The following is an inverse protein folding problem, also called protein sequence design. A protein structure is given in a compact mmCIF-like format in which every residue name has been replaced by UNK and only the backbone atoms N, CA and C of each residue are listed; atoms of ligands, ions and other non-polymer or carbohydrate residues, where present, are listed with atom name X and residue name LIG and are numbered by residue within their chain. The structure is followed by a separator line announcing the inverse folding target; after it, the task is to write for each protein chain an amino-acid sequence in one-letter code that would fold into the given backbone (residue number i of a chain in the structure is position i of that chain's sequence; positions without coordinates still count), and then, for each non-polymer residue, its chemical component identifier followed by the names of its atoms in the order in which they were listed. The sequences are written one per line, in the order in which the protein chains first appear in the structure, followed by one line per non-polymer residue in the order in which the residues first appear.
data_IF_592026835678
#
_entry.id   IF_592026835678
#
_cell.length_a   1.000
_cell.length_b   1.000
_cell.length_c   1.000
_cell.angle_alpha   90.00
_cell.angle_beta   90.00
_cell.angle_gamma   90.00
#
_symmetry.space_group_name_H-M   'P 1'
#
loop_
_entity.id
_entity.type
_entity.pdbx_description
1 polymer ?
#
# COMPACT_ATOMS: atom_id res chain seq x y z
N UNK A 1 -81.75 38.17 -31.84
CA UNK A 1 -80.59 38.15 -32.56
C UNK A 1 -79.48 38.82 -31.27
N UNK A 2 -79.83 40.20 -31.08
CA UNK A 2 -79.16 40.74 -30.27
C UNK A 2 -78.57 40.50 -28.81
N UNK A 3 -79.75 39.62 -27.81
CA UNK A 3 -78.78 38.97 -26.77
C UNK A 3 -78.01 37.70 -26.95
N UNK A 4 -78.40 37.24 -28.33
CA UNK A 4 -76.77 36.18 -28.60
C UNK A 4 -75.18 36.72 -28.68
N UNK A 5 -75.67 37.91 -29.90
CA UNK A 5 -74.37 39.19 -30.00
C UNK A 5 -73.84 39.01 -28.82
N UNK A 6 -74.70 39.92 -27.79
CA UNK A 6 -73.88 40.35 -26.25
C UNK A 6 -73.70 39.36 -25.16
N UNK A 7 -74.36 37.76 -25.67
CA UNK A 7 -73.59 36.99 -24.89
C UNK A 7 -72.21 36.45 -25.53
N UNK A 8 -72.25 36.58 -26.63
CA UNK A 8 -71.19 35.70 -27.87
C UNK A 8 -69.67 37.08 -27.51
N UNK A 9 -70.15 38.13 -27.62
CA UNK A 9 -69.11 39.04 -27.40
C UNK A 9 -68.49 39.40 -25.76
N UNK A 10 -69.60 38.96 -24.84
CA UNK A 10 -69.07 39.08 -23.32
C UNK A 10 -68.49 37.83 -23.33
N UNK A 11 -68.23 36.85 -23.91
CA UNK A 11 -67.88 35.21 -23.68
C UNK A 11 -66.28 35.54 -24.09
N UNK A 12 -66.66 36.12 -25.46
CA UNK A 12 -65.08 36.73 -26.26
C UNK A 12 -64.08 37.79 -25.14
N UNK A 13 -64.95 38.10 -24.65
CA UNK A 13 -63.74 39.08 -23.23
C UNK A 13 -63.57 38.16 -22.40
N UNK A 14 -64.15 37.26 -21.82
CA UNK A 14 -63.86 36.44 -20.72
C UNK A 14 -62.66 35.29 -21.29
N UNK A 15 -62.96 35.07 -22.41
CA UNK A 15 -62.17 34.27 -22.90
C UNK A 15 -60.58 34.98 -23.05
N UNK A 16 -60.76 36.02 -23.42
CA UNK A 16 -59.28 37.01 -23.75
C UNK A 16 -58.68 37.67 -22.85
N UNK A 17 -59.27 37.42 -21.19
CA UNK A 17 -59.09 37.85 -20.05
C UNK A 17 -58.10 36.51 -19.62
N UNK A 18 -57.68 35.04 -20.13
CA UNK A 18 -57.16 33.77 -19.72
C UNK A 18 -55.61 34.61 -19.49
N UNK A 19 -54.55 34.09 -18.66
CA UNK A 19 -53.40 33.99 -18.84
C UNK A 19 -53.03 32.75 -18.37
N UNK A 20 -51.66 32.56 -19.35
CA UNK A 20 -51.39 30.98 -19.08
C UNK A 20 -50.26 30.82 -18.34
N UNK A 21 -50.42 30.08 -17.46
CA UNK A 21 -48.79 29.84 -16.16
C UNK A 21 -48.38 28.55 -16.87
N UNK A 22 -47.25 28.51 -16.68
CA UNK A 22 -46.65 27.20 -16.95
C UNK A 22 -46.00 27.31 -15.33
N UNK A 23 -45.58 25.70 -15.28
CA UNK A 23 -44.66 24.98 -14.10
C UNK A 23 -43.52 24.80 -14.56
N UNK A 24 -42.43 24.84 -14.43
CA UNK A 24 -41.16 24.33 -14.92
C UNK A 24 -41.27 22.88 -14.15
N UNK A 25 -40.28 22.02 -14.36
CA UNK A 25 -40.19 20.51 -14.02
C UNK A 25 -39.94 20.45 -12.72
N UNK A 26 -39.58 21.64 -12.09
CA UNK A 26 -38.78 21.59 -10.44
C UNK A 26 -39.71 22.98 -9.79
N UNK A 27 -40.57 23.31 -10.04
CA UNK A 27 -41.38 24.30 -9.24
C UNK A 27 -42.88 23.45 -9.31
N UNK A 28 -43.60 24.05 -8.29
CA UNK A 28 -45.13 24.39 -7.91
C UNK A 28 -45.27 25.64 -7.89
N UNK A 29 -47.39 25.34 -8.41
CA UNK A 29 -47.79 26.49 -8.59
C UNK A 29 -48.73 26.60 -7.13
N UNK A 30 -49.39 27.80 -6.90
CA UNK A 30 -50.29 27.93 -5.86
C UNK A 30 -51.15 29.00 -6.26
N UNK A 31 -52.13 28.91 -6.20
CA UNK A 31 -53.51 30.06 -6.72
C UNK A 31 -54.13 30.79 -5.72
N UNK A 32 -54.19 31.66 -5.25
CA UNK A 32 -54.72 32.72 -5.02
C UNK A 32 -56.01 33.38 -5.63
N UNK A 33 -57.66 33.16 -4.99
CA UNK A 33 -58.36 33.56 -5.72
C UNK A 33 -58.92 35.25 -4.50
N UNK A 34 -58.64 36.24 -5.62
CA UNK A 34 -58.97 37.60 -4.85
C UNK A 34 -60.59 38.01 -4.71
N UNK A 35 -61.69 37.17 -5.60
CA UNK A 35 -62.84 37.41 -5.89
C UNK A 35 -63.46 35.73 -5.43
N UNK A 36 -64.32 35.59 -4.62
CA UNK A 36 -65.39 34.58 -3.89
C UNK A 36 -66.55 33.99 -4.87
N UNK A 37 -66.52 34.77 -6.69
CA UNK A 37 -67.54 34.78 -7.07
C UNK A 37 -67.28 32.93 -7.94
N UNK A 38 -66.30 32.79 -8.00
CA UNK A 38 -66.53 31.15 -8.04
C UNK A 38 -65.32 30.37 -7.41
N UNK A 39 -65.65 30.47 -6.11
CA UNK A 39 -65.53 28.96 -4.83
C UNK A 39 -64.79 30.47 -4.04
N UNK A 40 -63.86 29.94 -2.62
CA UNK A 40 -63.62 30.77 -1.74
C UNK A 40 -62.62 31.38 -2.26
N UNK A 41 -62.60 32.79 -2.12
CA UNK A 41 -61.55 33.91 -1.72
C UNK A 41 -60.62 33.46 -1.15
N UNK A 42 -59.12 33.48 -1.15
CA UNK A 42 -57.85 33.69 -0.72
C UNK A 42 -57.30 32.64 -1.37
N UNK A 43 -55.91 31.92 -0.49
CA UNK A 43 -55.22 30.77 -0.76
C UNK A 43 -56.21 29.56 -1.03
N UNK A 44 -55.68 28.76 -2.64
CA UNK A 44 -56.48 27.40 -2.41
C UNK A 44 -55.69 26.22 -2.01
N UNK A 45 -55.97 25.55 -1.43
CA UNK A 45 -55.37 24.61 -0.14
C UNK A 45 -55.03 23.52 -1.43
N UNK A 46 -55.33 23.55 -2.41
CA UNK A 46 -54.73 23.23 -4.09
C UNK A 46 -53.44 23.07 -4.49
N UNK A 47 -52.73 22.63 -4.79
CA UNK A 47 -51.56 22.46 -5.24
C UNK A 47 -51.36 22.18 -6.81
N UNK A 48 -50.65 22.97 -7.87
CA UNK A 48 -50.78 22.51 -9.00
C UNK A 48 -48.97 21.67 -9.44
N UNK A 49 -49.11 20.71 -9.95
CA UNK A 49 -47.82 19.70 -10.01
C UNK A 49 -47.14 20.63 -11.05
N UNK A 50 -45.94 20.23 -11.04
CA UNK A 50 -44.67 20.68 -11.77
C UNK A 50 -44.85 20.17 -13.56
N UNK A 51 -44.74 20.74 -14.71
CA UNK A 51 -44.81 20.52 -15.81
C UNK A 51 -45.91 20.45 -16.58
N UNK A 52 -46.20 21.47 -16.33
CA UNK A 52 -48.19 21.47 -16.85
C UNK A 52 -48.25 23.19 -16.84
N UNK A 53 -48.99 23.11 -17.87
CA UNK A 53 -49.47 24.72 -18.36
C UNK A 53 -50.89 24.63 -17.99
N UNK A 54 -51.74 25.86 -17.19
CA UNK A 54 -52.75 26.14 -16.65
C UNK A 54 -52.92 27.43 -17.17
N UNK A 55 -54.35 27.74 -17.19
CA UNK A 55 -54.98 28.96 -17.39
C UNK A 55 -56.08 29.16 -16.82
N UNK A 56 -55.94 30.37 -16.21
CA UNK A 56 -56.62 31.11 -15.04
C UNK A 56 -56.80 32.89 -15.43
N UNK A 57 -58.16 32.71 -14.78
CA UNK A 57 -58.62 34.21 -15.27
C UNK A 57 -57.93 35.71 -14.38
N UNK A 58 -56.96 36.06 -15.37
CA UNK A 58 -55.93 37.50 -15.15
C UNK A 58 -56.80 38.23 -13.95
N UNK A 59 -57.66 38.33 -13.85
CA UNK A 59 -57.97 40.01 -13.36
C UNK A 59 -58.61 39.20 -12.13
N UNK A 60 -58.88 37.82 -11.71
CA UNK A 60 -59.42 37.54 -10.25
C UNK A 60 -58.84 36.43 -9.55
N UNK A 61 -57.23 35.98 -10.26
CA UNK A 61 -56.32 34.83 -9.60
C UNK A 61 -54.64 35.63 -9.60
N UNK A 62 -54.51 35.26 -8.61
CA UNK A 62 -53.17 35.40 -8.30
C UNK A 62 -52.51 34.19 -8.46
N UNK A 63 -51.14 33.79 -9.39
CA UNK A 63 -50.40 32.71 -9.52
C UNK A 63 -49.21 32.50 -8.81
N UNK A 64 -48.77 31.89 -7.64
CA UNK A 64 -47.70 32.20 -7.01
C UNK A 64 -46.55 30.81 -7.75
N UNK A 65 -45.32 30.61 -7.57
CA UNK A 65 -44.82 29.36 -8.02
C UNK A 65 -43.19 29.69 -6.93
N UNK A 66 -43.27 28.43 -6.65
CA UNK A 66 -42.67 27.62 -5.85
C UNK A 66 -41.50 26.83 -6.27
N UNK A 67 -40.46 26.88 -5.96
CA UNK A 67 -38.82 25.98 -6.74
C UNK A 67 -38.95 25.08 -5.39
N UNK A 68 -39.43 23.63 -5.80
CA UNK A 68 -39.31 22.41 -5.08
C UNK A 68 -37.82 21.82 -4.91
N UNK A 69 -36.84 22.14 -5.82
CA UNK A 69 -36.15 21.34 -6.06
C UNK A 69 -35.03 21.69 -4.90
N UNK A 70 -34.02 20.76 -4.62
CA UNK A 70 -32.61 20.88 -3.41
C UNK A 70 -32.37 22.11 -4.16
N UNK A 71 -31.97 23.19 -2.71
CA UNK A 71 -32.06 24.52 -2.43
C UNK A 71 -30.87 24.73 -1.52
N UNK A 72 -29.75 25.14 -1.92
CA UNK A 72 -28.85 25.70 -0.72
C UNK A 72 -28.90 27.06 -0.20
N UNK A 73 -28.89 27.06 1.31
CA UNK A 73 -28.49 28.30 2.01
C UNK A 73 -27.18 28.54 2.31
N UNK A 74 -26.24 29.14 1.82
CA UNK A 74 -24.98 29.63 2.13
C UNK A 74 -24.51 30.55 2.89
N UNK A 75 -24.25 30.62 4.09
CA UNK A 75 -24.33 31.51 5.06
C UNK A 75 -22.66 31.74 5.51
N UNK A 76 -22.10 32.32 4.27
CA UNK A 76 -20.32 32.36 4.36
C UNK A 76 -19.53 33.63 4.86
N UNK A 77 -18.45 33.39 5.21
CA UNK A 77 -17.74 35.16 5.32
C UNK A 77 -17.47 35.55 4.20
N UNK A 78 -17.00 34.62 2.80
CA UNK A 78 -16.42 34.85 1.73
C UNK A 78 -17.55 35.91 0.97
N UNK A 79 -17.25 36.85 0.52
CA UNK A 79 -18.23 37.92 -0.16
C UNK A 79 -18.66 37.39 -1.97
N UNK A 80 -17.95 36.20 -2.13
CA UNK A 80 -18.23 35.51 -3.35
C UNK A 80 -18.45 34.36 -3.68
N UNK A 81 -18.80 33.58 -2.43
CA UNK A 81 -19.29 32.05 -1.90
C UNK A 81 -20.50 31.74 -1.90
N UNK A 82 -20.83 32.95 -1.04
CA UNK A 82 -22.53 32.78 -0.45
C UNK A 82 -23.34 33.24 -1.16
N UNK A 83 -24.70 33.08 -0.68
CA UNK A 83 -25.99 33.44 -1.45
C UNK A 83 -26.01 35.18 -1.33
N UNK A 84 -25.26 35.99 -0.46
CA UNK A 84 -25.03 37.46 -0.42
C UNK A 84 -23.72 37.81 -0.53
N UNK A 85 -23.54 38.88 -1.40
CA UNK A 85 -22.31 39.65 -1.11
C UNK A 85 -21.49 40.40 -0.14
N UNK A 86 -22.33 40.33 0.64
CA UNK A 86 -22.00 40.64 2.04
C UNK A 86 -21.53 39.83 3.08
N UNK A 87 -20.69 39.82 4.05
CA UNK A 87 -20.63 39.13 5.26
C UNK A 87 -21.59 38.84 5.73
N UNK A 88 -22.13 36.91 5.88
CA UNK A 88 -23.35 36.45 6.53
C UNK A 88 -23.14 35.05 7.27
N UNK A 89 -21.47 34.62 7.67
CA UNK A 89 -21.45 34.09 8.54
C UNK A 89 -22.30 34.04 9.78
N UNK A 90 -22.32 33.17 11.00
CA UNK A 90 -22.82 32.99 12.40
C UNK A 90 -21.15 33.07 13.25
N UNK A 91 -21.64 34.53 13.57
CA UNK A 91 -21.12 34.65 15.06
C UNK A 91 -21.42 34.39 15.98
N UNK A 92 -20.57 33.89 17.28
CA UNK A 92 -20.91 33.30 18.28
C UNK A 92 -20.06 33.12 19.25
N UNK A 93 -20.66 33.17 20.67
CA UNK A 93 -19.37 32.59 21.70
C UNK A 93 -19.41 31.59 21.76
N UNK A 94 -18.52 30.39 21.92
CA UNK A 94 -18.50 29.20 22.65
C UNK A 94 -18.15 29.17 24.08
N UNK A 95 -18.60 28.03 24.16
CA UNK A 95 -18.80 27.62 26.07
C UNK A 95 -17.77 27.95 27.02
N UNK A 96 -16.67 28.21 26.23
CA UNK A 96 -15.33 28.52 26.74
C UNK A 96 -15.63 30.68 27.07
N UNK A 97 -16.20 30.68 26.11
CA UNK A 97 -16.41 32.73 26.09
C UNK A 97 -15.77 32.98 24.87
N UNK A 98 -14.80 32.45 23.78
CA UNK A 98 -14.40 33.17 22.74
C UNK A 98 -15.00 33.19 21.68
N UNK A 99 -14.78 33.91 21.17
CA UNK A 99 -15.75 34.90 20.02
C UNK A 99 -15.00 33.82 18.69
N UNK A 100 -16.09 33.09 18.04
CA UNK A 100 -16.01 32.35 16.98
C UNK A 100 -16.76 32.88 15.64
N UNK A 101 -16.77 32.64 14.51
CA UNK A 101 -17.45 32.74 12.81
C UNK A 101 -17.54 31.13 12.67
N UNK A 102 -18.81 30.72 12.07
CA UNK A 102 -18.60 29.82 11.58
C UNK A 102 -19.36 29.94 9.56
N UNK A 103 -18.65 28.96 8.84
CA UNK A 103 -19.35 29.29 7.85
C UNK A 103 -20.47 28.34 7.91
N UNK A 104 -21.38 28.21 7.43
CA UNK A 104 -22.71 27.56 7.54
C UNK A 104 -23.90 26.85 6.06
N UNK A 105 -23.87 25.78 5.78
CA UNK A 105 -24.31 25.72 3.89
C UNK A 105 -25.50 25.02 4.39
N UNK A 106 -26.92 25.27 4.24
CA UNK A 106 -28.03 24.46 4.88
C UNK A 106 -28.56 24.28 3.66
N UNK A 107 -28.84 22.66 2.92
CA UNK A 107 -29.81 22.18 1.76
C UNK A 107 -30.97 21.60 2.25
N UNK A 108 -31.75 22.64 1.44
CA UNK A 108 -33.12 22.79 2.06
C UNK A 108 -33.54 22.61 0.81
N UNK A 109 -35.53 22.06 1.00
CA UNK A 109 -36.57 22.39 0.19
C UNK A 109 -37.75 22.23 0.31
N UNK A 110 -38.81 22.95 -0.30
CA UNK A 110 -40.02 23.28 -0.18
C UNK A 110 -40.78 22.29 -0.08
N UNK A 111 -41.86 21.89 0.93
CA UNK A 111 -42.52 20.53 0.80
C UNK A 111 -43.85 21.21 -0.26
N UNK A 112 -44.06 20.33 -1.16
CA UNK A 112 -44.93 20.52 -2.11
C UNK A 112 -46.48 20.60 -1.55
N UNK A 113 -47.01 19.77 -0.59
CA UNK A 113 -47.88 19.68 0.01
C UNK A 113 -48.30 21.10 1.06
N UNK A 114 -47.04 21.43 1.56
CA UNK A 114 -47.37 22.81 2.22
C UNK A 114 -47.17 24.14 1.31
N UNK A 115 -47.21 23.77 -0.15
CA UNK A 115 -46.83 25.12 -0.67
C UNK A 115 -48.06 26.27 -0.29
N UNK A 116 -49.09 26.02 -0.09
CA UNK A 116 -50.47 26.94 0.20
C UNK A 116 -49.80 27.48 1.79
N UNK A 117 -50.05 26.96 2.84
CA UNK A 117 -49.21 27.15 3.88
C UNK A 117 -48.43 28.46 4.12
N UNK A 118 -47.30 28.01 3.56
CA UNK A 118 -46.37 28.76 3.17
C UNK A 118 -46.61 30.50 2.46
N UNK A 119 -47.18 30.25 1.40
CA UNK A 119 -48.09 31.49 0.72
C UNK A 119 -48.70 32.20 1.69
N UNK A 120 -49.57 31.68 2.54
CA UNK A 120 -50.40 32.50 4.01
C UNK A 120 -49.60 33.17 4.53
N UNK A 121 -48.61 32.47 5.09
CA UNK A 121 -47.77 32.79 6.07
C UNK A 121 -46.56 33.59 6.45
N UNK A 122 -45.60 32.81 5.34
CA UNK A 122 -44.11 33.25 4.71
C UNK A 122 -44.15 34.16 3.53
N UNK A 123 -44.46 33.95 2.22
CA UNK A 123 -44.08 34.76 1.24
C UNK A 123 -44.34 34.29 -0.33
N UNK A 124 -44.63 35.07 -0.47
CA UNK A 124 -45.24 34.52 -2.40
C UNK A 124 -44.19 33.94 -3.18
N UNK A 125 -42.40 33.98 -3.12
CA UNK A 125 -41.45 33.50 -3.76
C UNK A 125 -40.64 32.79 -2.69
N UNK A 126 -39.95 31.73 -3.65
CA UNK A 126 -38.96 30.90 -3.17
C UNK A 126 -37.61 31.84 -2.30
N UNK A 127 -37.70 32.80 -3.19
CA UNK A 127 -36.34 33.72 -2.36
C UNK A 127 -37.23 34.76 -1.23
N UNK A 128 -38.48 34.84 -1.20
CA UNK A 128 -38.67 34.98 0.41
C UNK A 128 -38.77 34.34 1.68
N UNK A 129 -39.19 32.76 0.74
CA UNK A 129 -38.82 31.76 2.20
C UNK A 129 -37.90 31.31 2.32
N UNK A 130 -36.64 31.78 1.35
CA UNK A 130 -35.48 31.48 1.93
C UNK A 130 -34.76 32.50 3.24
N UNK A 131 -35.10 34.06 2.75
CA UNK A 131 -34.58 35.22 3.71
C UNK A 131 -35.31 35.29 4.58
N UNK A 132 -37.38 35.24 5.10
CA UNK A 132 -37.87 35.77 6.07
C UNK A 132 -37.96 34.36 6.51
N UNK A 133 -38.29 33.07 6.64
CA UNK A 133 -38.11 31.76 7.45
C UNK A 133 -36.48 30.89 7.40
N UNK A 134 -36.52 30.42 6.28
CA UNK A 134 -35.03 29.59 6.42
C UNK A 134 -33.78 30.05 7.52
N UNK A 135 -33.52 31.48 6.33
CA UNK A 135 -32.21 31.93 6.99
C UNK A 135 -32.27 32.54 8.41
N UNK A 136 -33.38 33.28 9.06
CA UNK A 136 -33.41 33.43 10.85
C UNK A 136 -33.08 32.04 11.22
N UNK A 137 -34.15 31.35 10.75
CA UNK A 137 -34.48 29.78 11.52
C UNK A 137 -32.89 29.22 11.85
N UNK A 138 -32.36 29.48 10.40
CA UNK A 138 -30.95 28.75 10.20
C UNK A 138 -29.74 29.52 11.44
N UNK A 139 -29.43 30.83 11.09
CA UNK A 139 -29.16 31.45 12.40
C UNK A 139 -29.19 31.46 13.62
N UNK A 140 -30.52 31.58 14.12
CA UNK A 140 -30.69 31.11 15.51
C UNK A 140 -30.36 29.77 15.97
N UNK A 141 -30.62 28.78 15.17
CA UNK A 141 -30.85 27.26 15.79
C UNK A 141 -29.65 26.54 16.07
N UNK A 142 -28.26 27.07 14.68
CA UNK A 142 -27.91 26.67 14.28
C UNK A 142 -26.34 27.42 15.46
N UNK A 143 -26.81 27.95 15.84
CA UNK A 143 -25.98 29.28 16.76
C UNK A 143 -26.24 28.49 18.31
N UNK A 144 -27.79 28.36 18.42
CA UNK A 144 -27.49 27.62 19.77
C UNK A 144 -27.16 26.29 19.94
N UNK A 145 -27.22 25.54 19.09
CA UNK A 145 -26.03 24.36 19.10
C UNK A 145 -24.80 24.39 18.92
N UNK A 146 -24.26 25.31 18.06
CA UNK A 146 -22.75 25.22 18.06
C UNK A 146 -21.98 25.94 19.95
N UNK A 147 -23.00 27.07 20.60
CA UNK A 147 -22.40 27.59 21.64
C UNK A 147 -22.56 26.59 22.68
N UNK A 148 -22.99 25.27 22.81
CA UNK A 148 -22.72 24.36 23.37
C UNK A 148 -21.46 23.74 23.18
N UNK A 149 -20.14 23.90 22.41
CA UNK A 149 -19.16 23.33 22.09
C UNK A 149 -18.21 24.25 22.37
N UNK A 150 -17.20 23.59 22.67
CA UNK A 150 -15.68 24.15 23.32
C UNK A 150 -14.74 24.94 22.30
N UNK A 151 -14.42 25.63 22.14
CA UNK A 151 -13.29 25.93 21.63
C UNK A 151 -11.94 25.19 20.61
N UNK A 152 -12.10 23.94 21.35
CA UNK A 152 -11.20 22.86 21.53
C UNK A 152 -12.25 21.74 20.50
N UNK A 153 -13.30 21.81 20.67
CA UNK A 153 -14.06 20.66 20.08
C UNK A 153 -14.02 20.91 18.18
N UNK A 154 -13.92 22.44 17.73
CA UNK A 154 -14.03 22.85 16.37
C UNK A 154 -12.84 22.04 15.96
N UNK A 155 -11.98 22.24 16.69
CA UNK A 155 -11.00 21.18 15.30
C UNK A 155 -10.75 19.99 15.55
N UNK A 156 -11.77 19.01 15.95
CA UNK A 156 -12.38 17.93 15.99
C UNK A 156 -13.43 17.31 15.33
N UNK A 157 -13.39 16.82 14.08
CA UNK A 157 -14.28 16.83 13.17
C UNK A 157 -15.34 15.91 13.33
N UNK A 158 -14.92 15.15 13.97
CA UNK A 158 -16.36 13.83 14.10
C UNK A 158 -17.32 15.09 15.23
N UNK A 159 -16.76 16.05 16.43
CA UNK A 159 -17.24 16.63 16.80
C UNK A 159 -18.31 17.78 16.17
N UNK A 160 -17.85 18.15 15.17
CA UNK A 160 -18.37 19.27 14.73
C UNK A 160 -19.28 18.79 13.47
N UNK A 161 -19.31 17.09 13.09
CA UNK A 161 -20.46 16.29 12.46
C UNK A 161 -21.17 15.94 13.35
N UNK A 162 -21.22 15.59 14.90
CA UNK A 162 -22.06 15.25 15.56
C UNK A 162 -23.18 16.62 15.80
N UNK A 163 -23.24 17.78 15.80
CA UNK A 163 -23.24 19.03 15.79
C UNK A 163 -24.16 19.70 14.71
N UNK A 164 -23.69 19.41 13.58
CA UNK A 164 -24.30 19.81 12.69
C UNK A 164 -25.66 19.16 12.47
N UNK A 165 -25.12 17.31 12.68
CA UNK A 165 -26.43 16.50 12.83
C UNK A 165 -27.83 16.93 13.74
N UNK A 166 -27.05 17.45 14.78
CA UNK A 166 -27.98 17.88 15.74
C UNK A 166 -29.06 18.98 15.20
N UNK A 167 -28.02 20.06 14.75
CA UNK A 167 -28.69 21.54 14.17
C UNK A 167 -29.70 20.95 12.90
N UNK A 168 -29.36 19.71 12.14
CA UNK A 168 -30.58 19.47 11.74
C UNK A 168 -31.34 18.70 11.43
N UNK A 169 -31.40 18.41 12.88
CA UNK A 169 -32.72 17.76 13.52
C UNK A 169 -33.36 19.03 14.24
N UNK A 170 -32.82 19.67 14.74
CA UNK A 170 -33.46 20.84 15.97
C UNK A 170 -34.33 21.87 14.34
N UNK A 171 -33.58 22.18 13.67
CA UNK A 171 -34.19 22.85 11.98
C UNK A 171 -35.04 21.62 11.00
N UNK A 172 -35.61 20.60 11.17
CA UNK A 172 -36.43 19.92 10.73
C UNK A 172 -37.62 19.89 11.30
N UNK A 173 -37.75 20.02 12.79
CA UNK A 173 -38.63 20.22 13.86
C UNK A 173 -39.18 21.16 13.57
N UNK A 174 -38.45 22.37 13.42
CA UNK A 174 -38.88 23.48 13.72
C UNK A 174 -39.43 24.19 11.97
N UNK A 175 -38.62 24.07 10.79
CA UNK A 175 -38.85 24.46 9.70
C UNK A 175 -39.89 23.48 8.80
N UNK A 176 -40.07 22.35 9.38
CA UNK A 176 -40.74 20.85 8.49
C UNK A 176 -42.40 21.71 9.32
N UNK A 177 -42.48 22.03 10.33
CA UNK A 177 -43.86 22.34 11.00
C UNK A 177 -44.34 23.56 9.90
N UNK A 178 -43.58 24.67 9.47
CA UNK A 178 -43.88 25.60 8.62
C UNK A 178 -43.83 24.99 7.12
N UNK A 179 -43.42 23.73 6.64
CA UNK A 179 -43.22 23.43 5.39
C UNK A 179 -42.19 23.22 4.30
N UNK A 180 -41.26 23.86 5.24
CA UNK A 180 -39.65 23.33 4.10
C UNK A 180 -38.81 22.19 5.31
N UNK A 181 -38.18 21.19 4.09
CA UNK A 181 -37.82 20.17 4.80
C UNK A 181 -36.28 20.33 4.47
N UNK A 182 -35.53 19.79 5.43
CA UNK A 182 -34.28 20.59 6.11
C UNK A 182 -33.30 18.94 5.81
N UNK A 183 -32.63 18.93 4.14
CA UNK A 183 -31.85 17.69 4.23
C UNK A 183 -30.75 17.53 4.81
N UNK A 184 -30.11 18.58 4.66
CA UNK A 184 -28.38 18.52 5.24
C UNK A 184 -28.01 20.13 5.89
N UNK A 185 -27.49 19.95 6.80
CA UNK A 185 -26.31 21.45 7.29
C UNK A 185 -24.72 20.71 7.21
N UNK A 186 -24.27 21.87 6.87
CA UNK A 186 -22.67 21.36 6.43
C UNK A 186 -21.91 22.88 7.58
N UNK A 187 -21.37 22.31 8.27
CA UNK A 187 -20.22 23.38 8.92
C UNK A 187 -18.89 23.48 7.70
N UNK A 188 -18.80 24.83 7.13
CA UNK A 188 -17.47 25.17 6.89
C UNK A 188 -16.29 25.26 7.23
N UNK A 189 -15.81 26.46 6.90
CA UNK A 189 -14.70 27.60 7.32
C UNK A 189 -14.92 27.55 9.73
N UNK A 190 -14.28 27.89 10.19
CA UNK A 190 -14.29 28.55 11.31
C UNK A 190 -13.26 29.53 11.47
N UNK A 191 -13.47 30.60 11.96
CA UNK A 191 -12.56 31.67 12.13
C UNK A 191 -12.25 32.06 13.79
N UNK A 192 -11.42 31.74 14.52
CA UNK A 192 -11.63 32.67 15.86
C UNK A 192 -10.83 33.98 15.82
N UNK A 193 -10.56 34.64 17.08
CA UNK A 193 -10.26 36.40 16.91
C UNK A 193 -9.09 35.71 16.87
N UNK A 194 -8.34 36.57 16.25
CA UNK A 194 -6.57 36.52 15.72
C UNK A 194 -5.43 36.28 16.69
N UNK A 195 -5.41 36.59 17.92
CA UNK A 195 -4.91 36.06 18.68
C UNK A 195 -5.18 35.22 19.99
N UNK A 196 -6.50 34.71 19.48
CA UNK A 196 -6.80 33.61 20.28
C UNK A 196 -6.17 32.04 19.66
N UNK A 197 -6.49 32.31 17.86
CA UNK A 197 -5.98 30.99 16.73
C UNK A 197 -4.58 31.00 16.88
N UNK A 198 -4.15 32.15 17.21
CA UNK A 198 -2.26 32.16 17.26
C UNK A 198 -1.79 31.41 18.47
N UNK A 199 -3.03 31.35 19.69
CA UNK A 199 -2.36 30.80 21.06
C UNK A 199 -2.50 28.93 20.65
N UNK A 200 -3.98 28.88 19.81
CA UNK A 200 -4.39 27.47 19.82
C UNK A 200 -3.51 26.96 19.10
N UNK A 201 -3.34 27.34 17.43
CA UNK A 201 -1.62 26.99 16.51
C UNK A 201 -0.78 26.66 17.40
N UNK A 202 -0.04 27.61 18.12
CA UNK A 202 1.25 27.40 18.82
C UNK A 202 1.40 26.36 19.86
N UNK A 203 -0.28 26.07 20.72
CA UNK A 203 -0.17 24.85 21.65
C UNK A 203 -0.44 23.68 21.03
N UNK A 204 -1.10 23.19 19.32
CA UNK A 204 -1.21 22.26 18.41
C UNK A 204 0.08 21.97 17.82
N UNK A 205 1.18 22.92 17.62
CA UNK A 205 2.22 22.76 16.60
C UNK A 205 3.25 22.24 18.17
N UNK A 206 3.47 22.58 19.50
CA UNK A 206 3.64 22.04 20.78
C UNK A 206 3.59 20.77 21.14
N UNK A 207 2.13 20.37 21.05
CA UNK A 207 1.17 19.00 21.33
C UNK A 207 2.17 17.90 19.73
N UNK A 208 2.23 18.07 18.87
CA UNK A 208 2.51 18.06 17.55
C UNK A 208 3.87 17.62 17.03
N UNK A 209 4.67 18.38 18.01
CA UNK A 209 5.84 18.42 18.07
C UNK A 209 6.74 17.70 19.64
N UNK A 210 5.94 17.52 20.35
CA UNK A 210 5.72 16.39 21.69
C UNK A 210 5.31 15.08 21.23
N UNK A 211 4.59 14.73 20.75
CA UNK A 211 3.84 13.63 19.60
C UNK A 211 5.44 13.18 18.93
N UNK A 212 5.67 14.04 18.40
CA UNK A 212 6.91 13.25 16.93
C UNK A 212 7.78 12.99 17.81
N UNK A 213 8.88 13.87 18.89
CA UNK A 213 9.59 13.32 19.79
C UNK A 213 9.42 12.19 20.46
N UNK A 214 8.08 11.99 21.18
CA UNK A 214 7.60 10.40 21.76
C UNK A 214 8.15 9.15 20.79
N UNK A 215 7.48 9.71 19.98
CA UNK A 215 7.12 8.59 18.62
C UNK A 215 8.59 8.26 18.01
N UNK A 216 9.23 9.23 17.97
CA UNK A 216 11.14 9.91 17.59
C UNK A 216 11.91 8.69 18.12
N UNK A 217 11.67 8.61 19.73
CA UNK A 217 12.35 8.31 20.52
C UNK A 217 11.89 6.82 20.83
N UNK A 218 10.57 6.26 20.41
CA UNK A 218 10.34 4.70 20.82
C UNK A 218 10.73 4.24 19.07
N UNK A 219 10.84 4.84 18.14
CA UNK A 219 11.80 4.48 16.92
C UNK A 219 13.08 4.12 17.36
N UNK A 220 13.84 5.04 18.10
CA UNK A 220 15.28 4.96 17.89
C UNK A 220 15.53 3.83 19.23
N UNK A 221 14.28 3.64 20.03
CA UNK A 221 15.04 2.87 21.24
C UNK A 221 14.42 1.21 20.46
N UNK A 222 13.83 1.35 19.78
CA UNK A 222 13.46 -0.02 18.70
C UNK A 222 14.29 -0.31 17.87
N UNK A 223 14.64 0.82 17.42
CA UNK A 223 15.90 0.52 15.98
C UNK A 223 17.20 -0.07 16.79
N UNK A 224 17.87 0.49 18.64
CA UNK A 224 18.89 0.22 18.97
C UNK A 224 18.75 -1.26 19.64
N UNK A 225 17.36 -1.91 19.77
CA UNK A 225 16.95 -3.01 20.16
C UNK A 225 17.16 -4.36 18.69
N UNK A 226 16.45 -3.88 17.66
CA UNK A 226 16.98 -4.57 16.66
C UNK A 226 18.83 -4.62 16.02
N UNK A 227 19.25 -3.30 16.44
CA UNK A 227 21.05 -3.55 16.19
C UNK A 227 21.63 -3.93 17.35
N UNK A 228 20.97 -4.45 18.29
CA UNK A 228 21.29 -5.63 19.65
C UNK A 228 20.84 -6.84 18.89
N UNK A 229 19.81 -6.95 18.54
CA UNK A 229 19.23 -8.13 18.07
C UNK A 229 20.11 -8.78 16.79
N UNK A 230 20.62 -8.28 15.76
CA UNK A 230 21.67 -8.21 14.78
C UNK A 230 22.51 -8.54 14.98
N UNK A 231 23.70 -7.39 15.97
CA UNK A 231 25.08 -7.98 16.47
C UNK A 231 24.87 -9.36 17.43
N UNK A 232 23.81 -10.15 17.88
CA UNK A 232 23.90 -10.82 18.87
C UNK A 232 24.05 -12.25 17.95
N UNK A 233 22.74 -12.13 16.78
CA UNK A 233 22.85 -12.62 15.71
C UNK A 233 23.93 -13.17 14.76
N UNK A 234 24.76 -11.85 14.57
CA UNK A 234 26.42 -12.04 14.32
C UNK A 234 27.46 -12.75 14.54
N UNK A 235 26.94 -12.66 15.66
CA UNK A 235 28.13 -13.57 16.73
C UNK A 235 28.01 -14.70 16.79
N UNK A 236 26.42 -15.23 17.38
CA UNK A 236 26.14 -16.32 17.62
C UNK A 236 26.38 -17.32 16.27
N UNK A 237 26.38 -17.00 14.94
CA UNK A 237 26.18 -16.83 13.46
C UNK A 237 28.08 -17.37 13.29
N UNK A 238 29.17 -16.35 13.65
CA UNK A 238 30.60 -16.40 13.71
C UNK A 238 31.27 -17.49 14.48
N UNK A 239 30.28 -17.80 15.80
CA UNK A 239 30.60 -19.13 16.57
C UNK A 239 30.42 -19.97 15.83
N UNK A 240 28.77 -20.14 15.36
CA UNK A 240 28.53 -21.75 14.92
C UNK A 240 29.25 -21.88 13.51
N UNK A 241 29.84 -20.88 12.74
CA UNK A 241 30.58 -21.11 11.71
C UNK A 241 32.27 -21.41 12.03
N UNK A 242 32.62 -20.83 12.89
CA UNK A 242 34.13 -20.87 13.49
C UNK A 242 33.96 -22.62 14.46
N UNK A 243 32.87 -23.02 14.83
CA UNK A 243 33.19 -24.41 15.26
C UNK A 243 32.61 -25.21 14.22
N UNK A 244 31.78 -24.91 13.52
CA UNK A 244 31.20 -26.34 12.36
C UNK A 244 32.99 -26.09 12.01
N UNK A 245 33.71 -25.14 11.39
CA UNK A 245 34.84 -24.92 10.50
C UNK A 245 35.97 -26.10 11.50
N UNK A 246 35.47 -25.96 12.97
CA UNK A 246 36.75 -26.67 13.58
C UNK A 246 36.38 -28.49 13.92
N UNK A 247 35.33 -28.86 14.23
CA UNK A 247 34.28 -29.86 14.12
C UNK A 247 34.82 -30.60 12.17
N UNK A 248 34.51 -29.56 11.10
CA UNK A 248 35.10 -30.53 9.83
C UNK A 248 36.93 -30.53 9.47
N UNK A 249 37.76 -29.63 10.03
CA UNK A 249 38.87 -30.12 10.54
C UNK A 249 39.69 -31.11 11.38
N UNK A 250 38.65 -31.33 12.19
CA UNK A 250 38.75 -32.26 13.06
C UNK A 250 38.24 -33.57 12.60
N UNK A 251 36.97 -33.92 12.00
CA UNK A 251 37.02 -34.73 11.04
C UNK A 251 37.92 -35.12 9.78
N UNK A 252 38.25 -34.26 9.18
CA UNK A 252 39.24 -34.11 7.96
C UNK A 252 40.74 -35.34 8.49
N UNK A 253 41.10 -34.15 9.64
CA UNK A 253 42.36 -34.87 10.68
C UNK A 253 42.54 -36.51 10.79
N UNK A 254 41.49 -36.44 11.53
CA UNK A 254 40.48 -38.22 11.73
C UNK A 254 40.66 -38.97 10.83
N UNK A 255 40.74 -38.67 9.66
CA UNK A 255 39.78 -39.37 8.76
C UNK A 255 41.13 -39.36 7.94
N UNK A 256 41.99 -38.62 7.73
CA UNK A 256 44.21 -38.57 6.97
C UNK A 256 44.60 -39.40 8.05
N UNK A 257 44.44 -39.43 9.57
CA UNK A 257 45.54 -40.42 10.25
C UNK A 257 45.00 -41.74 9.90
N UNK A 258 43.36 -41.68 10.06
CA UNK A 258 43.01 -43.62 10.01
C UNK A 258 43.38 -43.72 8.17
N UNK A 259 43.79 -42.42 7.19
CA UNK A 259 43.98 -43.14 6.01
C UNK A 259 45.32 -43.76 5.94
N UNK A 260 46.18 -42.42 6.53
CA UNK A 260 47.34 -42.42 6.82
C UNK A 260 48.14 -43.96 7.39
N UNK A 261 47.06 -44.10 8.44
CA UNK A 261 47.63 -45.40 9.37
C UNK A 261 47.09 -47.35 8.14
N UNK A 262 46.12 -46.83 7.55
CA UNK A 262 45.95 -48.03 7.25
C UNK A 262 46.71 -48.15 5.66
N UNK A 263 47.25 -47.29 5.10
CA UNK A 263 48.44 -46.97 4.10
C UNK A 263 49.68 -47.36 4.23
N UNK A 264 49.78 -47.02 6.05
CA UNK A 264 51.38 -47.57 6.16
C UNK A 264 51.02 -49.27 6.46
N UNK A 265 49.94 -50.01 7.08
CA UNK A 265 49.61 -51.39 7.27
C UNK A 265 49.68 -52.26 6.31
N UNK A 266 49.14 -51.11 4.81
CA UNK A 266 49.10 -51.85 3.67
C UNK A 266 50.60 -52.04 2.92
N UNK A 267 51.04 -50.96 2.77
CA UNK A 267 52.66 -50.83 2.22
C UNK A 267 53.50 -51.91 3.15
N UNK A 268 53.33 -52.03 4.95
CA UNK A 268 53.69 -52.91 5.21
C UNK A 268 53.71 -54.35 5.05
N UNK A 269 52.31 -54.75 4.98
CA UNK A 269 51.79 -56.28 4.14
C UNK A 269 52.73 -56.15 2.78
N UNK A 270 52.41 -55.25 1.73
CA UNK A 270 53.06 -55.48 0.41
C UNK A 270 54.34 -55.53 0.71
N UNK A 271 55.25 -54.77 1.46
CA UNK A 271 56.74 -55.17 1.49
C UNK A 271 57.02 -56.76 1.93
N UNK A 272 56.31 -57.38 3.07
CA UNK A 272 56.29 -57.88 3.85
C UNK A 272 56.11 -59.29 2.80
N UNK A 273 54.59 -59.25 1.94
CA UNK A 273 54.42 -60.58 1.18
C UNK A 273 56.04 -60.67 -0.06
N UNK A 274 56.29 -59.09 -0.58
CA UNK A 274 57.18 -59.09 -1.23
C UNK A 274 58.45 -59.97 -0.57
N UNK A 275 58.56 -59.30 0.42
CA UNK A 275 60.03 -60.09 1.02
C UNK A 275 59.84 -61.59 0.82
N UNK A 276 58.80 -61.89 1.14
CA UNK A 276 58.55 -63.70 1.53
C UNK A 276 58.53 -63.99 -0.07
N UNK A 277 57.88 -63.28 -1.12
CA UNK A 277 58.19 -63.90 -2.07
C UNK A 277 59.58 -63.98 -2.97
N UNK A 278 60.43 -62.68 -2.91
CA UNK A 278 61.54 -62.94 -2.92
C UNK A 278 62.69 -64.08 -2.28
N UNK A 279 62.07 -64.27 -0.85
CA UNK A 279 62.69 -65.40 -0.04
C UNK A 279 62.32 -66.24 -0.59
N UNK A 280 61.10 -67.25 -0.57
CA UNK A 280 60.53 -68.02 -1.27
C UNK A 280 61.09 -68.23 -2.69
N UNK A 281 61.21 -67.31 -4.04
CA UNK A 281 62.19 -67.62 -5.03
C UNK A 281 63.71 -67.54 -5.04
N UNK A 282 64.02 -67.09 -3.91
CA UNK A 282 65.58 -67.77 -3.53
C UNK A 282 65.88 -68.66 -3.08
N UNK A 283 64.98 -69.48 -2.47
CA UNK A 283 65.21 -70.82 -1.61
C UNK A 283 64.76 -71.57 -2.72
N UNK A 284 63.87 -71.52 -3.62
CA UNK A 284 63.46 -72.39 -5.10
C UNK A 284 64.66 -71.99 -6.12
N UNK A 285 65.42 -70.83 -6.31
CA UNK A 285 66.60 -70.78 -7.05
C UNK A 285 67.81 -71.36 -6.37
N UNK A 286 67.97 -71.74 -4.95
CA UNK A 286 69.02 -72.46 -4.69
C UNK A 286 68.99 -74.31 -4.96
N UNK A 287 67.86 -74.41 -4.83
CA UNK A 287 67.53 -75.85 -5.65
C UNK A 287 68.41 -76.18 -6.71
N UNK A 288 68.92 -77.39 -7.36
CA UNK A 288 68.96 -78.11 -8.59
C UNK A 288 68.29 -77.45 -9.69
N UNK A 289 66.90 -77.53 -9.97
CA UNK A 289 65.77 -75.85 -10.81
C UNK A 289 66.54 -74.88 -11.05
N UNK A 290 66.95 -73.99 -9.96
CA UNK A 290 67.62 -72.66 -10.75
C UNK A 290 68.67 -72.61 -11.44
N UNK A 291 69.86 -73.32 -11.62
CA UNK A 291 70.66 -73.23 -12.61
C UNK A 291 69.69 -73.20 -14.30
N UNK A 292 69.28 -74.22 -14.42
CA UNK A 292 68.56 -74.49 -15.36
C UNK A 292 67.75 -73.32 -15.90
N UNK A 293 67.10 -72.65 -15.03
CA UNK A 293 65.79 -71.56 -15.16
C UNK A 293 67.02 -70.16 -15.26
N UNK A 294 67.86 -70.26 -14.69
CA UNK A 294 69.13 -69.28 -15.17
C UNK A 294 69.30 -69.55 -16.44
N UNK A 295 69.58 -70.14 -16.90
CA UNK A 295 70.42 -70.76 -18.54
C UNK A 295 69.14 -70.85 -19.39
N UNK A 296 67.92 -70.67 -19.03
CA UNK A 296 66.49 -70.16 -19.54
C UNK A 296 66.17 -68.56 -20.04
N UNK A 297 66.15 -67.92 -18.85
CA UNK A 297 66.15 -66.53 -18.83
C UNK A 297 67.61 -66.17 -19.66
N UNK A 298 68.40 -66.47 -19.63
CA UNK A 298 69.81 -65.77 -20.24
C UNK A 298 69.71 -66.31 -21.89
N UNK A 299 69.08 -67.20 -21.96
CA UNK A 299 69.40 -67.72 -23.51
C UNK A 299 67.61 -66.81 -23.87
N UNK A 300 66.79 -66.51 -22.95
CA UNK A 300 65.34 -65.93 -23.68
C UNK A 300 65.93 -64.16 -24.04
N UNK A 301 67.15 -63.58 -22.79
CA UNK A 301 67.56 -62.28 -23.14
C UNK A 301 68.25 -61.78 -23.91
N UNK A 302 69.28 -63.47 -24.82
CA UNK A 302 70.03 -63.44 -25.48
C UNK A 302 69.05 -63.80 -27.14
N UNK A 303 67.49 -64.34 -27.08
CA UNK A 303 67.42 -64.52 -28.35
C UNK A 303 66.56 -63.25 -29.15
N UNK A 304 67.54 -62.90 -30.04
CA UNK A 304 66.98 -61.80 -30.74
C UNK A 304 68.02 -61.00 -30.63
N UNK A 305 69.25 -60.59 -30.04
CA UNK A 305 69.69 -60.23 -30.46
C UNK A 305 70.99 -60.82 -31.38
N UNK A 306 71.51 -60.13 -31.48
CA UNK A 306 72.72 -60.38 -33.23
C UNK A 306 73.94 -60.09 -32.28
N UNK A 307 74.48 -60.99 -31.76
CA UNK A 307 75.67 -61.13 -31.44
C UNK A 307 76.70 -61.00 -32.66
N UNK A 308 77.84 -60.26 -32.87
CA UNK A 308 78.54 -59.69 -33.80
C UNK A 308 79.84 -60.02 -33.73
N UNK A 309 80.72 -61.35 -33.74
CA UNK A 309 81.53 -61.63 -33.55
C UNK A 309 82.95 -60.45 -34.45
N UNK A 310 83.41 -59.57 -33.60
CA UNK A 310 84.42 -58.89 -34.65
C UNK A 310 85.94 -59.40 -34.63
N UNK A 311 86.13 -60.21 -35.31
CA UNK A 311 87.81 -60.54 -35.04
C UNK A 311 88.45 -59.46 -34.91
N UNK A 312 89.64 -59.14 -33.49
CA UNK A 312 90.35 -58.19 -33.58
C UNK A 312 91.92 -58.99 -34.27
N UNK A 313 91.73 -58.60 -35.21
CA UNK A 313 93.15 -58.56 -35.89
C UNK A 313 94.47 -58.70 -34.78
N UNK A 314 94.94 -59.72 -34.85
CA UNK A 314 96.42 -59.48 -34.45
C UNK A 314 96.85 -60.83 -34.21
N UNK A 315 97.74 -61.32 -35.09
CA UNK A 315 98.28 -62.83 -34.80
C UNK A 315 98.27 -63.89 -34.40
N UNK A 316 97.74 -65.05 -34.68
CA UNK A 316 97.77 -66.17 -34.50
C UNK A 316 98.08 -66.47 -32.93
N UNK A 317 96.29 -67.40 -32.78
CA UNK A 317 97.14 -68.70 -31.59
C UNK A 317 96.61 -67.60 -30.11
N UNK A 318 95.40 -67.43 -30.14
CA UNK A 318 94.85 -67.75 -28.57
C UNK A 318 93.31 -67.43 -28.83
N UNK A 319 92.45 -68.81 -29.12
CA UNK A 319 91.06 -68.47 -28.77
C UNK A 319 91.14 -67.98 -27.53
N UNK A 320 91.23 -66.74 -26.55
CA UNK A 320 90.99 -66.47 -25.25
C UNK A 320 89.22 -66.78 -25.35
N UNK A 321 89.19 -68.04 -24.82
CA UNK A 321 87.83 -68.14 -23.45
C UNK A 321 87.47 -67.05 -23.03
N UNK A 322 86.85 -66.04 -23.90
CA UNK A 322 85.62 -64.61 -22.83
C UNK A 322 84.92 -65.94 -22.68
N UNK A 323 85.17 -65.32 -20.93
CA UNK A 323 84.85 -65.81 -19.87
C UNK A 323 83.20 -65.34 -19.65
N UNK A 324 82.05 -65.63 -20.16
CA UNK A 324 80.71 -65.94 -20.14
C UNK A 324 79.98 -65.00 -19.40
N UNK A 325 80.85 -64.92 -17.87
CA UNK A 325 80.84 -64.07 -16.61
C UNK A 325 81.04 -62.77 -16.59
N UNK A 326 82.25 -62.67 -17.38
CA UNK A 326 82.36 -61.42 -17.30
C UNK A 326 81.67 -60.73 -18.37
N UNK A 327 80.65 -61.21 -19.32
CA UNK A 327 80.10 -60.67 -20.24
C UNK A 327 78.61 -60.04 -19.73
N UNK A 328 78.57 -61.25 -18.90
CA UNK A 328 77.11 -61.05 -17.98
C UNK A 328 77.35 -60.23 -16.98
N UNK A 329 78.19 -59.57 -16.44
CA UNK A 329 78.45 -58.96 -15.04
C UNK A 329 77.94 -57.38 -15.61
N UNK A 330 79.47 -57.08 -16.67
CA UNK A 330 79.06 -56.09 -17.91
C UNK A 330 77.82 -55.72 -18.02
N UNK A 331 76.72 -56.63 -18.83
CA UNK A 331 75.50 -56.54 -19.27
C UNK A 331 74.40 -55.73 -17.87
N UNK A 332 74.60 -56.60 -16.62
CA UNK A 332 74.21 -56.69 -15.33
C UNK A 332 74.48 -55.12 -14.70
N UNK A 333 75.46 -54.75 -15.16
CA UNK A 333 75.66 -53.40 -14.85
C UNK A 333 75.68 -52.05 -15.55
N UNK A 334 75.13 -52.48 -16.35
CA UNK A 334 74.38 -51.65 -17.70
C UNK A 334 72.73 -51.87 -17.47
N UNK A 335 72.22 -52.48 -17.00
CA UNK A 335 70.54 -52.31 -16.77
C UNK A 335 70.33 -52.06 -15.81
N UNK A 336 71.25 -51.97 -14.36
CA UNK A 336 71.18 -51.59 -13.17
C UNK A 336 71.21 -50.14 -13.23
N UNK A 337 71.77 -49.65 -14.01
CA UNK A 337 72.25 -48.30 -14.77
C UNK A 337 71.25 -47.51 -15.32
N UNK A 338 70.42 -48.63 -16.23
CA UNK A 338 69.15 -47.75 -16.80
C UNK A 338 67.88 -47.79 -15.41
N UNK A 339 68.05 -48.74 -14.78
CA UNK A 339 66.64 -48.58 -14.25
C UNK A 339 66.98 -47.61 -12.93
N UNK A 340 68.28 -47.64 -12.56
CA UNK A 340 67.72 -45.94 -11.84
C UNK A 340 68.14 -45.00 -12.33
N UNK A 341 68.08 -44.80 -13.56
CA UNK A 341 67.78 -43.60 -14.57
C UNK A 341 66.10 -43.60 -14.59
N UNK A 342 65.56 -44.12 -14.95
CA UNK A 342 64.16 -44.41 -14.95
C UNK A 342 63.35 -43.98 -13.70
N UNK A 343 64.47 -44.40 -12.75
CA UNK A 343 63.31 -43.83 -11.29
C UNK A 343 63.74 -42.63 -10.74
N UNK A 344 64.64 -41.92 -11.23
CA UNK A 344 65.03 -40.48 -11.26
C UNK A 344 64.28 -39.82 -11.98
N UNK A 345 63.93 -40.21 -13.59
CA UNK A 345 63.00 -39.55 -14.01
C UNK A 345 61.16 -39.26 -13.72
N UNK A 346 61.54 -40.42 -12.92
CA UNK A 346 59.38 -40.08 -12.27
C UNK A 346 59.65 -39.71 -10.94
N UNK A 347 60.02 -38.50 -10.67
CA UNK A 347 60.46 -38.23 -9.53
C UNK A 347 59.94 -36.74 -9.80
#
# INVERSE_FOLDING_TARGET
MENRLRAAALAAVMLSACTFHNTDSTEVGVLTRKIGILGKAGVQQETYPPGAMYTFPAFITDWHVYNVALQNLGMVQSKTQGDRAERDDIEFKTHDGNDITVDVTVAWRIDTEKAPWILEHVGGSTSEVKENLVRPACRSIVRDVLNTMTSEEFYVSDKRFLKAEEAREKLSKVLGAEGVIVERVILGEHHFHPDYEKVIHDKKLAEQTAERMVSEGNASQQEALRNLETAKGQVSQKIATAKGGLDQVKLRTDADYYRSQRESEAILAEKKAHAQGVAKTNQAMSGAGGRTLVKLRVAEALAGKQIVFLPSGGKAGALQTMNLNDLLARYALTETQRAAKVEDEAK
#
